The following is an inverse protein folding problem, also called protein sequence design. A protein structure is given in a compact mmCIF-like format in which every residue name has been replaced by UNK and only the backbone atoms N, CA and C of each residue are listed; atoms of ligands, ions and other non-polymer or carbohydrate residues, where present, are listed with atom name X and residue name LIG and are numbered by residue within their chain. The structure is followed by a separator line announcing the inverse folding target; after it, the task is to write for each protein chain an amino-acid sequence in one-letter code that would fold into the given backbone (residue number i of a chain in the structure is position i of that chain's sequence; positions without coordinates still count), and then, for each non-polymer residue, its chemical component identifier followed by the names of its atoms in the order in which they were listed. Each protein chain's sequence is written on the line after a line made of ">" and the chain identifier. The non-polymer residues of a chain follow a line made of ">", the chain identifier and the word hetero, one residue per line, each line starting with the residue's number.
data_IF_850828300399
#
_entry.id   IF_850828300399
#
_cell.length_a   1.000
_cell.length_b   1.000
_cell.length_c   1.000
_cell.angle_alpha   90.00
_cell.angle_beta   90.00
_cell.angle_gamma   90.00
#
_symmetry.space_group_name_H-M   'P 1'
#
loop_
_entity.id
_entity.type
_entity.pdbx_description
1 polymer ?
#
# COMPACT_ATOMS: atom_id res chain seq x y z
N UNK A 1 13.27 12.76 -13.33
CA UNK A 1 12.63 11.48 -12.09
C UNK A 1 13.06 10.54 -12.94
N UNK A 2 12.44 10.43 -14.29
CA UNK A 2 12.87 9.34 -14.99
C UNK A 2 14.57 8.87 -15.51
N UNK A 3 15.13 9.96 -14.94
CA UNK A 3 16.59 9.47 -15.36
C UNK A 3 17.50 8.84 -13.97
N UNK A 4 16.75 9.06 -12.79
CA UNK A 4 17.47 8.36 -11.80
C UNK A 4 16.82 7.23 -11.08
N UNK A 5 15.10 6.86 -11.68
CA UNK A 5 14.62 5.69 -11.95
C UNK A 5 15.58 4.64 -13.13
N UNK A 6 15.79 5.15 -13.75
CA UNK A 6 16.24 4.37 -15.05
C UNK A 6 18.20 3.87 -14.14
N UNK A 7 18.43 4.92 -14.11
CA UNK A 7 20.03 4.85 -13.10
C UNK A 7 19.95 3.57 -12.39
N UNK A 8 18.69 4.01 -10.97
CA UNK A 8 18.66 2.94 -9.97
C UNK A 8 18.17 1.41 -10.55
N UNK A 9 17.61 1.52 -11.60
CA UNK A 9 17.51 0.27 -12.82
C UNK A 9 18.33 -0.48 -13.39
N UNK A 10 19.36 0.04 -13.62
CA UNK A 10 20.57 -0.11 -14.23
C UNK A 10 21.85 -0.84 -13.08
N UNK A 11 21.35 -0.71 -11.68
CA UNK A 11 22.17 -1.58 -11.00
C UNK A 11 22.75 -2.55 -10.73
N UNK A 12 23.61 -3.38 -11.13
CA UNK A 12 23.99 -4.51 -11.34
C UNK A 12 23.97 -5.47 -9.92
N UNK A 13 23.55 -4.60 -9.00
CA UNK A 13 23.69 -5.18 -7.39
C UNK A 13 22.35 -5.02 -6.89
N UNK A 14 21.72 -5.85 -6.68
CA UNK A 14 20.12 -6.11 -5.95
C UNK A 14 20.21 -5.27 -4.52
N UNK A 15 21.34 -5.23 -3.37
CA UNK A 15 21.00 -4.32 -2.59
C UNK A 15 21.89 -3.57 -2.56
N UNK A 16 22.26 -2.52 -3.64
CA UNK A 16 22.39 -1.17 -3.59
C UNK A 16 21.08 -0.44 -4.54
N UNK A 17 20.54 -1.86 -5.33
CA UNK A 17 19.38 -1.26 -6.15
C UNK A 17 18.23 -0.86 -5.07
N UNK A 18 18.30 -1.58 -4.38
CA UNK A 18 16.72 -1.78 -2.92
C UNK A 18 17.33 -0.41 -1.90
N UNK A 19 19.04 -0.04 -1.93
CA UNK A 19 18.95 0.74 -0.81
C UNK A 19 18.85 2.68 -1.72
N UNK A 20 19.19 2.29 -2.81
CA UNK A 20 18.63 3.74 -4.35
C UNK A 20 17.37 3.87 -4.23
N UNK A 21 16.22 2.74 -4.60
CA UNK A 21 15.08 2.35 -4.59
C UNK A 21 14.44 3.20 -3.25
N UNK A 22 15.00 3.18 -2.32
CA UNK A 22 14.63 3.51 -0.52
C UNK A 22 14.90 4.85 -0.59
N UNK A 23 15.68 5.49 -1.62
CA UNK A 23 16.39 6.91 -1.25
C UNK A 23 15.91 7.66 -1.91
N UNK A 24 15.02 6.98 -3.15
CA UNK A 24 14.18 8.06 -4.04
C UNK A 24 12.51 7.93 -3.37
N UNK A 25 12.57 6.59 -2.83
CA UNK A 25 10.82 6.56 -2.35
C UNK A 25 10.68 7.79 -0.69
N UNK A 26 11.75 7.89 -0.12
CA UNK A 26 12.43 8.87 1.10
C UNK A 26 12.15 10.50 0.68
N UNK A 27 12.60 10.38 -0.56
CA UNK A 27 12.50 11.84 -1.82
C UNK A 27 11.59 12.10 -1.78
N UNK A 28 10.96 10.79 -2.29
CA UNK A 28 9.48 11.04 -3.46
C UNK A 28 8.13 11.77 -2.18
N UNK A 29 8.48 10.78 -0.82
CA UNK A 29 7.18 11.13 0.34
C UNK A 29 7.68 12.63 0.80
N UNK A 30 8.53 12.62 1.18
CA UNK A 30 9.35 13.84 1.03
C UNK A 30 8.65 15.13 0.09
N UNK A 31 8.78 14.66 -0.59
CA UNK A 31 8.45 16.22 -1.81
C UNK A 31 6.86 16.15 -1.78
N UNK A 32 5.90 15.76 -1.25
CA UNK A 32 4.62 15.40 -1.27
C UNK A 32 3.94 15.39 -3.05
N UNK A 33 4.73 15.20 -3.90
CA UNK A 33 4.33 15.63 -5.29
C UNK A 33 3.32 13.79 -5.24
N UNK A 34 2.23 13.79 -5.94
CA UNK A 34 1.39 12.51 -6.28
C UNK A 34 1.96 11.90 -7.56
N UNK A 35 1.95 12.90 -8.49
CA UNK A 35 2.62 12.60 -9.89
C UNK A 35 4.07 11.76 -9.99
N UNK A 36 5.21 11.89 -8.78
CA UNK A 36 6.30 11.50 -8.66
C UNK A 36 6.05 9.74 -7.97
N UNK A 37 4.86 10.31 -6.88
CA UNK A 37 4.83 9.01 -6.39
C UNK A 37 4.70 7.86 -7.00
N UNK A 38 2.83 8.45 -8.43
CA UNK A 38 2.28 7.72 -8.85
C UNK A 38 2.92 7.01 -9.99
N UNK A 39 4.01 8.11 -10.81
CA UNK A 39 5.69 7.31 -11.48
C UNK A 39 6.19 6.47 -10.92
N UNK A 40 6.52 6.46 -9.66
CA UNK A 40 8.02 5.78 -8.87
C UNK A 40 6.99 3.95 -8.95
N UNK A 41 5.56 4.10 -8.16
CA UNK A 41 4.81 3.05 -8.51
C UNK A 41 4.58 2.35 -9.89
N UNK A 42 4.34 2.78 -10.61
CA UNK A 42 4.52 2.37 -12.31
C UNK A 42 5.31 1.51 -12.28
N UNK A 43 6.55 2.81 -11.93
CA UNK A 43 8.34 2.17 -12.61
C UNK A 43 8.44 0.74 -11.58
N UNK A 44 7.93 0.74 -10.26
CA UNK A 44 8.59 -0.67 -9.42
C UNK A 44 7.28 -1.50 -9.91
N UNK A 45 6.17 -1.50 -10.14
CA UNK A 45 5.12 -2.56 -10.79
C UNK A 45 6.02 -2.92 -12.41
N UNK A 46 6.64 -2.19 -12.87
CA UNK A 46 6.96 -2.50 -14.20
C UNK A 46 7.66 -3.90 -14.15
N UNK A 47 7.99 -4.56 -15.51
CA UNK A 47 8.49 -6.08 -15.37
C UNK A 47 10.13 -5.54 -15.66
N UNK A 48 10.00 -4.48 -15.76
CA UNK A 48 11.91 -4.19 -15.21
C UNK A 48 11.87 -4.36 -14.05
N UNK A 49 11.71 -4.68 -12.68
CA UNK A 49 11.94 -4.63 -11.56
C UNK A 49 11.46 -6.11 -11.21
N UNK A 50 12.84 -6.69 -10.31
CA UNK A 50 12.38 -8.30 -10.22
C UNK A 50 11.50 -7.71 -9.32
N UNK A 51 10.32 -9.47 -9.13
CA UNK A 51 9.53 -9.07 -8.06
C UNK A 51 9.76 -9.07 -6.36
N UNK A 52 10.60 -9.48 -6.07
CA UNK A 52 11.41 -9.60 -5.18
C UNK A 52 11.94 -8.20 -4.64
N UNK A 53 12.23 -7.34 -5.62
CA UNK A 53 12.59 -5.75 -5.24
C UNK A 53 11.03 -5.04 -5.02
N UNK A 54 10.36 -5.12 -6.01
CA UNK A 54 9.00 -4.65 -6.20
C UNK A 54 8.42 -4.77 -4.68
N UNK A 55 8.30 -5.97 -4.05
CA UNK A 55 7.67 -6.48 -2.87
C UNK A 55 7.91 -5.89 -1.82
N UNK A 56 9.54 -5.60 -1.76
CA UNK A 56 10.62 -5.06 -0.60
C UNK A 56 10.02 -3.60 -0.48
N UNK A 57 10.01 -2.36 -1.32
CA UNK A 57 9.36 -1.22 -1.92
C UNK A 57 8.51 -0.78 -1.65
N UNK A 58 6.87 -1.83 -2.17
CA UNK A 58 6.30 -1.36 -1.56
C UNK A 58 5.61 -1.89 -0.25
N UNK A 59 6.27 -2.59 0.72
CA UNK A 59 6.16 -3.35 1.72
C UNK A 59 6.58 -1.36 2.69
N UNK A 60 8.03 -1.03 2.31
CA UNK A 60 8.31 0.22 2.44
C UNK A 60 7.33 1.46 2.34
N UNK A 61 6.88 1.34 1.05
CA UNK A 61 6.00 2.50 1.13
C UNK A 61 4.70 2.58 1.51
N UNK A 62 4.32 1.52 1.79
CA UNK A 62 2.78 1.30 2.91
C UNK A 62 3.35 1.52 4.08
N UNK A 63 4.39 1.24 5.07
CA UNK A 63 4.91 1.97 6.15
C UNK A 63 4.65 3.47 6.05
N UNK A 64 5.85 3.89 4.77
CA UNK A 64 5.87 5.42 5.33
C UNK A 64 4.46 6.14 4.34
N UNK A 65 3.52 5.40 3.82
CA UNK A 65 2.37 6.05 3.64
C UNK A 65 1.64 6.70 4.62
N UNK A 66 1.59 6.19 6.01
CA UNK A 66 1.17 7.47 7.25
C UNK A 66 1.97 8.96 6.70
N UNK A 67 3.07 8.94 6.73
CA UNK A 67 3.50 10.37 6.90
C UNK A 67 3.22 11.31 5.63
N UNK A 68 2.61 10.84 4.77
CA UNK A 68 1.99 11.84 3.71
C UNK A 68 0.56 12.55 4.35
N UNK A 69 0.59 13.61 3.73
CA UNK A 69 -1.31 14.34 3.94
C UNK A 69 -2.18 13.48 3.92
N UNK A 70 -3.29 13.14 4.44
CA UNK A 70 -4.82 12.54 4.10
C UNK A 70 -4.92 11.99 2.83
N UNK A 71 -4.83 13.48 2.14
CA UNK A 71 -5.61 13.49 0.89
C UNK A 71 -4.58 12.91 -0.16
N UNK A 72 -3.62 13.15 0.22
CA UNK A 72 -2.58 12.56 -0.82
C UNK A 72 -2.36 10.67 -0.97
N UNK A 73 -2.24 10.32 0.75
CA UNK A 73 -1.94 9.12 1.25
C UNK A 73 -3.87 8.50 0.36
N UNK A 74 -4.77 8.89 0.57
CA UNK A 74 -5.54 8.23 -0.17
C UNK A 74 -5.38 8.12 -1.43
N UNK A 75 -5.39 9.00 -2.17
CA UNK A 75 -5.27 8.89 -3.79
C UNK A 75 -4.35 8.26 -3.94
N UNK A 76 -2.62 8.18 -3.55
CA UNK A 76 -1.91 7.03 -3.95
C UNK A 76 -2.11 5.24 -3.77
N UNK A 77 -2.81 5.58 -2.01
CA UNK A 77 -3.08 4.06 -2.03
C UNK A 77 -4.01 3.45 -2.22
N UNK A 78 -5.26 4.04 -2.99
CA UNK A 78 -6.24 3.61 -4.21
C UNK A 78 -5.70 3.80 -5.16
N UNK A 79 -4.64 4.50 -6.34
CA UNK A 79 -3.97 4.27 -7.40
C UNK A 79 -3.02 2.66 -7.11
N UNK A 80 -2.24 2.67 -6.14
CA UNK A 80 -1.48 1.25 -5.72
C UNK A 80 -2.40 0.19 -5.80
N UNK A 81 -3.48 0.13 -5.00
CA UNK A 81 -4.33 -0.91 -5.34
C UNK A 81 -5.24 -1.11 -6.33
N UNK A 82 -5.18 -0.10 -7.36
CA UNK A 82 -5.88 -0.02 -8.67
C UNK A 82 -4.30 -1.13 -9.81
N UNK A 83 -3.35 -0.48 -9.47
CA UNK A 83 -1.85 -1.00 -10.20
C UNK A 83 -2.06 -2.62 -9.82
N UNK A 84 -2.10 -2.77 -8.38
CA UNK A 84 -1.57 -4.18 -8.16
C UNK A 84 -2.57 -5.09 -8.39
N UNK A 85 -3.73 -5.07 -8.25
CA UNK A 85 -5.22 -5.59 -8.58
C UNK A 85 -4.77 -6.82 -9.73
N UNK A 86 -3.92 -6.51 -10.94
CA UNK A 86 -3.90 -7.56 -11.86
C UNK A 86 -2.67 -8.60 -11.39
N UNK A 87 -1.93 -8.09 -10.47
CA UNK A 87 -0.79 -9.26 -9.53
C UNK A 87 -1.32 -9.32 -7.96
N UNK A 88 -2.81 -9.55 -7.69
CA UNK A 88 -2.93 -9.37 -6.70
C UNK A 88 -2.20 -10.64 -5.75
N UNK A 89 -2.22 -11.72 -5.75
CA UNK A 89 -2.04 -12.65 -5.29
C UNK A 89 -0.03 -12.75 -5.24
N UNK A 90 0.54 -11.64 -6.28
CA UNK A 90 2.00 -11.78 -5.79
C UNK A 90 1.80 -10.70 -4.79
N UNK A 91 1.02 -10.10 -4.49
CA UNK A 91 1.36 -8.75 -3.21
C UNK A 91 0.48 -8.80 -2.25
N UNK A 92 -0.47 -9.70 -1.57
CA UNK A 92 -1.06 -10.14 -0.85
C UNK A 92 -1.04 -8.89 0.75
N UNK A 93 0.30 -9.52 1.10
CA UNK A 93 1.30 -8.87 2.22
C UNK A 93 0.74 -6.94 2.06
N UNK A 94 1.27 -6.55 0.92
CA UNK A 94 1.60 -5.35 0.70
C UNK A 94 0.13 -4.91 0.59
N UNK A 95 -0.94 -5.07 0.15
CA UNK A 95 -2.27 -5.22 -0.52
C UNK A 95 -2.98 -4.61 0.82
N UNK A 96 -3.05 -5.98 1.95
CA UNK A 96 -3.46 -6.03 3.69
C UNK A 96 -2.73 -4.58 4.28
N UNK A 97 -1.72 -4.28 4.12
CA UNK A 97 -1.41 -3.37 5.25
C UNK A 97 -1.75 -1.88 4.68
N UNK A 98 -1.88 -1.83 3.14
CA UNK A 98 -2.32 -0.75 2.95
C UNK A 98 -3.42 -0.39 3.05
N UNK A 99 -4.80 -1.08 2.88
CA UNK A 99 -5.99 -1.45 3.47
C UNK A 99 -6.33 -1.41 4.47
N UNK A 100 -5.84 -1.35 5.45
CA UNK A 100 -5.33 -1.31 7.01
C UNK A 100 -4.65 -0.27 7.43
N UNK A 101 -4.01 0.31 6.68
CA UNK A 101 -3.83 2.19 6.58
C UNK A 101 -4.87 2.77 6.05
N UNK A 102 -5.37 2.50 5.04
CA UNK A 102 -6.54 3.16 4.67
C UNK A 102 -7.71 2.99 5.67
N UNK A 103 -7.96 2.44 5.75
CA UNK A 103 -9.10 2.09 7.35
C UNK A 103 -8.64 3.05 8.22
N UNK A 104 -7.60 2.51 8.49
CA UNK A 104 -7.34 3.72 9.71
C UNK A 104 -7.66 4.98 9.76
N UNK A 105 -7.21 5.61 8.28
CA UNK A 105 -7.14 6.92 7.97
C UNK A 105 -8.85 7.24 7.82
N UNK A 106 -9.31 6.71 7.31
CA UNK A 106 -10.75 6.72 6.98
C UNK A 106 -11.31 6.67 8.86
N UNK A 107 -10.98 6.17 9.35
CA UNK A 107 -11.78 5.90 10.90
C UNK A 107 -11.60 7.09 11.32
N UNK A 108 -10.45 7.71 11.35
CA UNK A 108 -9.70 9.10 11.93
C UNK A 108 -10.65 10.13 11.45
N UNK A 109 -11.41 10.33 10.06
CA UNK A 109 -12.05 10.80 9.70
C UNK A 109 -13.44 10.60 9.81
N UNK A 110 -13.79 10.08 10.79
CA UNK A 110 -15.19 9.36 11.08
C UNK A 110 -15.78 9.02 9.44
N UNK A 111 -15.10 8.17 8.83
CA UNK A 111 -15.93 7.53 7.76
C UNK A 111 -15.95 6.38 7.75
N UNK A 112 -16.99 5.59 8.73
CA UNK A 112 -16.92 4.45 9.24
C UNK A 112 -17.55 3.31 8.37
N UNK A 113 -18.12 3.78 7.08
CA UNK A 113 -18.60 2.79 5.85
C UNK A 113 -17.45 2.69 5.18
N UNK A 114 -16.59 3.42 4.84
CA UNK A 114 -15.52 3.63 4.18
C UNK A 114 -14.21 2.93 4.74
N UNK A 115 -13.76 3.01 5.59
CA UNK A 115 -13.13 2.09 6.33
C UNK A 115 -13.23 0.78 6.47
N UNK A 116 -14.72 0.11 6.65
CA UNK A 116 -15.34 -1.17 6.97
C UNK A 116 -15.19 -1.53 5.40
N UNK A 117 -15.15 -0.75 4.05
CA UNK A 117 -15.05 -1.28 2.88
C UNK A 117 -13.32 -1.80 2.22
N UNK A 118 -12.89 -0.86 3.28
CA UNK A 118 -11.11 -1.11 2.58
C UNK A 118 -10.65 -2.53 3.47
N UNK A 119 -11.26 -2.56 4.65
CA UNK A 119 -11.16 -3.83 5.73
C UNK A 119 -11.67 -5.45 4.84
N UNK A 120 -13.35 -5.04 4.52
CA UNK A 120 -13.72 -6.32 3.90
C UNK A 120 -13.45 -6.43 2.87
N UNK A 121 -12.62 -5.39 1.83
CA UNK A 121 -11.98 -6.09 0.80
C UNK A 121 -10.59 -6.89 1.24
N UNK A 122 -10.20 -6.91 2.20
CA UNK A 122 -9.04 -7.88 2.64
C UNK A 122 -9.44 -9.30 2.37
N UNK A 123 -8.60 -10.11 1.94
CA UNK A 123 -8.61 -11.65 1.52
C UNK A 123 -8.53 -12.43 2.73
N UNK A 124 -9.63 -12.40 3.51
CA UNK A 124 -8.97 -13.21 4.66
C UNK A 124 -9.30 -14.57 4.71
N UNK A 125 -9.07 -15.23 3.53
CA UNK A 125 -8.97 -16.72 2.88
C UNK A 125 -7.50 -16.97 2.72
N UNK A 126 -6.76 -15.70 2.33
CA UNK A 126 -5.72 -15.72 1.69
C UNK A 126 -4.76 -17.07 2.17
N UNK A 127 -3.60 -17.39 1.52
CA UNK A 127 -2.52 -18.72 2.64
C UNK A 127 -1.60 -17.89 3.25
N UNK A 128 -2.14 -16.38 3.37
CA UNK A 128 -0.78 -15.62 3.98
C UNK A 128 -0.73 -16.71 5.37
N UNK A 129 0.88 -16.75 5.86
CA UNK A 129 0.64 -17.14 7.28
C UNK A 129 0.70 -15.91 8.65
N UNK A 130 0.09 -15.05 8.10
CA UNK A 130 -0.07 -13.81 9.04
C UNK A 130 -1.44 -13.75 9.27
N UNK A 131 -2.46 -14.22 8.47
CA UNK A 131 -4.01 -14.59 8.71
C UNK A 131 -4.19 -16.12 9.35
N UNK A 132 -4.06 -15.55 10.59
CA UNK A 132 -4.42 -16.47 11.72
C UNK A 132 -6.03 -16.89 12.05
N UNK A 133 -6.55 -17.84 13.00
CA UNK A 133 -7.90 -17.47 12.99
C UNK A 133 -8.05 -16.24 13.56
N UNK A 134 -7.30 -15.61 14.96
CA UNK A 134 -7.52 -15.11 15.62
C UNK A 134 -7.58 -13.79 15.43
N UNK A 135 -6.93 -13.39 13.93
CA UNK A 135 -6.93 -12.05 12.91
C UNK A 135 -8.12 -12.30 12.22
N UNK A 136 -8.41 -13.08 11.84
CA UNK A 136 -9.60 -13.02 10.94
C UNK A 136 -10.46 -12.59 11.91
N UNK A 137 -10.89 -13.60 12.87
CA UNK A 137 -12.18 -13.20 13.78
C UNK A 137 -12.13 -11.42 14.11
N UNK A 138 -11.03 -10.67 14.47
CA UNK A 138 -10.18 -9.47 14.83
C UNK A 138 -10.91 -8.59 13.82
N UNK A 139 -10.64 -9.09 12.76
CA UNK A 139 -10.90 -8.05 11.63
C UNK A 139 -12.59 -8.30 10.94
N UNK A 140 -13.04 -9.27 11.21
CA UNK A 140 -14.31 -9.66 11.33
C UNK A 140 -15.51 -8.79 12.08
N UNK A 141 -14.31 -8.52 13.04
CA UNK A 141 -15.11 -7.90 14.35
C UNK A 141 -15.04 -6.36 14.21
N UNK A 142 -14.16 -5.78 13.74
CA UNK A 142 -13.61 -4.69 13.51
C UNK A 142 -14.48 -4.45 12.37
N UNK A 143 -14.31 -4.59 10.92
CA UNK A 143 -15.94 -4.58 10.21
C UNK A 143 -17.12 -4.51 10.90
N UNK A 144 -17.28 -5.90 11.60
CA UNK A 144 -18.69 -5.22 12.42
C UNK A 144 -19.16 -3.77 12.99
N UNK A 145 -18.49 -3.62 13.56
CA UNK A 145 -18.44 -2.40 14.54
C UNK A 145 -18.38 -1.63 13.98
N UNK A 146 -17.41 -1.09 12.82
CA UNK A 146 -17.52 0.16 11.91
C UNK A 146 -18.91 0.08 11.28
N UNK A 147 -19.53 -0.78 10.34
CA UNK A 147 -20.80 -0.84 10.33
C UNK A 147 -21.91 -0.75 10.93
N UNK A 148 -21.82 -0.68 12.21
CA UNK A 148 -22.70 -0.40 13.44
C UNK A 148 -22.63 1.04 13.96
N UNK A 149 -21.33 1.31 13.60
CA UNK A 149 -20.52 3.41 13.87
C UNK A 149 -21.61 4.04 12.55
N UNK A 150 -22.06 3.40 11.39
CA UNK A 150 -22.80 4.16 10.84
C UNK A 150 -23.86 4.42 10.98
N UNK A 151 -23.85 6.17 11.10
CA UNK A 151 -25.32 6.75 11.61
C UNK A 151 -26.40 5.90 10.82
N UNK A 152 -27.00 5.29 10.70
CA UNK A 152 -28.39 5.08 9.93
C UNK A 152 -29.33 6.82 10.38
N UNK A 153 -29.53 7.44 9.07
CA UNK A 153 -29.85 8.63 8.98
C UNK A 153 -31.11 8.16 7.99
#
# INVERSE_FOLDING_TARGET
>A
MDSVLASASAITDQRQKIEQYKHILSSVISSNDIVQAKKFIDHILSDDVALVVSRQLLQTFAQELGRLEPEMQKEIAHYTLGQIQSRVVSFEEQVLVIREKLAELYESEQQWSKAAQMLSGIDLDSGMRVIDDTYRLSKCVQIARLYLEVPTF
#
